data_IF_889450901505
#
_entry.id   IF_889450901505
#
_cell.length_a   1.000
_cell.length_b   1.000
_cell.length_c   1.000
_cell.angle_alpha   90.00
_cell.angle_beta   90.00
_cell.angle_gamma   90.00
#
_symmetry.space_group_name_H-M   'P 1'
#
loop_
_entity.id
_entity.type
_entity.pdbx_description
1 polymer ?
#
# COMPACT_ATOMS: atom_id res chain seq x y z
N UNK A 1 15.89 0.14 36.94
CA UNK A 1 16.31 0.04 35.50
C UNK A 1 15.22 -1.41 35.07
N UNK A 2 15.00 -1.20 34.39
CA UNK A 2 14.47 -2.73 33.10
C UNK A 2 15.77 -2.88 32.69
N UNK A 3 15.56 -4.23 32.64
CA UNK A 3 16.70 -5.40 31.97
C UNK A 3 16.43 -4.85 30.60
N UNK A 4 17.33 -5.37 29.81
CA UNK A 4 17.42 -4.93 28.26
C UNK A 4 16.62 -6.63 27.82
N UNK A 5 16.52 -7.32 28.60
CA UNK A 5 15.76 -8.74 27.91
C UNK A 5 14.13 -8.54 28.22
N UNK A 6 13.55 -7.66 29.25
CA UNK A 6 12.38 -7.38 30.15
C UNK A 6 11.86 -6.63 28.80
N UNK A 7 12.23 -5.95 27.89
CA UNK A 7 11.44 -4.81 27.11
C UNK A 7 10.89 -5.68 26.22
N UNK A 8 11.42 -6.56 25.28
CA UNK A 8 10.53 -7.60 24.36
C UNK A 8 9.24 -8.02 24.70
N UNK A 9 9.25 -8.49 26.35
CA UNK A 9 8.31 -9.23 27.17
C UNK A 9 6.85 -8.33 27.36
N UNK A 10 7.74 -7.19 28.10
CA UNK A 10 6.59 -5.94 28.72
C UNK A 10 5.90 -5.25 27.08
N UNK A 11 6.58 -5.06 26.02
CA UNK A 11 6.44 -5.06 24.22
C UNK A 11 5.08 -5.91 24.24
N UNK A 12 5.52 -7.39 23.87
CA UNK A 12 4.51 -8.07 23.65
C UNK A 12 2.99 -8.16 24.53
N UNK A 13 3.10 -7.36 25.77
CA UNK A 13 1.66 -7.26 26.71
C UNK A 13 1.12 -6.16 26.49
N UNK A 14 1.48 -5.48 25.33
CA UNK A 14 0.63 -4.01 25.04
C UNK A 14 -0.75 -4.75 24.73
N UNK A 15 -1.79 -3.73 25.54
CA UNK A 15 -3.44 -4.09 24.63
C UNK A 15 -3.39 -3.02 23.28
N UNK A 16 -3.94 -3.89 22.46
CA UNK A 16 -4.21 -2.58 21.78
C UNK A 16 -5.23 -2.24 21.61
N UNK A 17 -6.44 -2.80 22.47
CA UNK A 17 -7.56 -1.61 22.59
C UNK A 17 -7.12 -0.60 23.94
N UNK A 18 -7.55 0.41 23.68
CA UNK A 18 -8.41 1.22 22.79
C UNK A 18 -7.41 2.29 21.98
N UNK A 19 -6.18 2.33 22.15
CA UNK A 19 -5.01 3.57 21.65
C UNK A 19 -5.03 2.93 20.28
N UNK A 20 -4.12 1.86 20.29
CA UNK A 20 -3.62 1.17 18.69
C UNK A 20 -4.72 0.87 17.82
N UNK A 21 -6.07 0.29 18.34
CA UNK A 21 -7.21 0.56 16.93
C UNK A 21 -7.95 1.84 17.43
N UNK A 22 -7.79 2.55 17.60
CA UNK A 22 -8.17 4.02 17.49
C UNK A 22 -6.90 4.47 16.40
N UNK A 23 -5.93 4.66 16.76
CA UNK A 23 -4.53 4.90 15.14
C UNK A 23 -5.01 4.18 14.34
N UNK A 24 -5.15 2.42 13.95
CA UNK A 24 -5.34 2.15 13.03
C UNK A 24 -6.34 2.48 12.24
N UNK A 25 -7.11 2.96 12.84
CA UNK A 25 -8.79 3.50 12.40
C UNK A 25 -8.50 4.76 11.78
N UNK A 26 -7.70 5.25 12.56
CA UNK A 26 -7.99 7.17 12.33
C UNK A 26 -6.87 6.88 10.70
N UNK A 27 -5.37 6.00 10.68
CA UNK A 27 -4.79 6.27 9.50
C UNK A 27 -5.29 5.24 8.38
N UNK A 28 -6.31 4.39 8.92
CA UNK A 28 -6.77 3.62 7.40
C UNK A 28 -8.01 4.68 7.10
N UNK A 29 -8.78 5.47 7.42
CA UNK A 29 -9.61 6.03 7.10
C UNK A 29 -8.68 7.79 6.02
N UNK A 30 -7.62 8.45 6.99
CA UNK A 30 -7.07 9.33 6.26
C UNK A 30 -6.31 8.81 5.58
N UNK A 31 -5.79 7.34 4.58
CA UNK A 31 -5.66 6.76 3.45
C UNK A 31 -6.69 6.66 2.66
N UNK A 32 -7.65 6.41 3.22
CA UNK A 32 -9.24 6.48 2.03
C UNK A 32 -9.42 7.65 1.54
N UNK A 33 -10.01 8.84 2.27
CA UNK A 33 -9.44 10.25 2.36
C UNK A 33 -8.69 10.49 1.28
N UNK A 34 -7.37 10.47 1.37
CA UNK A 34 -6.58 10.51 0.08
C UNK A 34 -6.21 9.90 -1.28
N UNK A 35 -7.75 9.07 -1.18
CA UNK A 35 -8.12 8.45 -2.35
C UNK A 35 -8.98 10.04 -3.45
N UNK A 36 -8.52 9.74 -4.64
CA UNK A 36 -8.77 10.40 -5.28
C UNK A 36 -10.52 9.76 -5.59
N UNK A 37 -11.74 10.83 -5.83
CA UNK A 37 -12.69 10.53 -6.23
C UNK A 37 -13.79 10.13 -4.53
N UNK A 38 -12.60 10.17 -3.27
CA UNK A 38 -13.57 9.87 -2.25
C UNK A 38 -14.20 10.40 -1.77
N UNK A 39 -13.77 11.71 -1.46
CA UNK A 39 -14.64 13.11 -1.62
C UNK A 39 -15.85 13.41 -1.65
N UNK A 40 -16.07 13.02 -2.95
CA UNK A 40 -17.02 13.04 -3.85
C UNK A 40 -17.66 11.83 -3.32
N UNK A 41 -17.90 10.69 -3.34
CA UNK A 41 -18.44 9.29 -2.86
C UNK A 41 -19.23 9.82 -1.35
N UNK A 42 -18.05 10.66 -0.49
CA UNK A 42 -18.79 10.67 1.14
C UNK A 42 -19.91 11.62 1.30
N UNK A 43 -19.95 12.49 -0.17
CA UNK A 43 -21.06 13.86 -0.14
C UNK A 43 -22.43 12.79 -0.83
N UNK A 44 -21.91 12.56 -2.09
CA UNK A 44 -23.25 11.77 -3.09
C UNK A 44 -23.61 10.78 -2.15
N UNK A 45 -23.02 9.81 -1.68
CA UNK A 45 -22.92 8.15 -1.73
C UNK A 45 -22.59 8.16 -0.05
N UNK A 46 -22.53 8.42 1.08
CA UNK A 46 -22.63 8.58 2.71
C UNK A 46 -22.37 6.92 2.71
N UNK A 47 -23.47 6.30 2.51
CA UNK A 47 -23.19 4.67 3.21
C UNK A 47 -22.19 4.54 2.36
N UNK A 48 -22.17 4.03 0.97
CA UNK A 48 -21.25 3.60 0.16
C UNK A 48 -19.72 4.10 0.96
N UNK A 49 -19.37 5.40 1.37
CA UNK A 49 -18.30 5.59 1.53
C UNK A 49 -17.69 5.44 3.03
N UNK A 50 -18.64 5.14 3.97
CA UNK A 50 -18.70 4.49 5.03
C UNK A 50 -18.55 2.78 4.87
N UNK A 51 -19.07 1.97 4.31
CA UNK A 51 -18.76 0.84 3.77
C UNK A 51 -17.57 0.31 3.32
N UNK A 52 -17.11 1.25 2.36
CA UNK A 52 -15.55 1.51 2.44
C UNK A 52 -14.65 1.54 2.77
N UNK A 53 -15.37 2.57 4.37
CA UNK A 53 -13.89 3.13 5.64
C UNK A 53 -14.07 1.72 6.40
N UNK A 54 -14.88 1.29 6.36
CA UNK A 54 -15.31 -0.25 7.47
C UNK A 54 -14.10 -1.36 6.62
N UNK A 55 -14.29 -1.49 5.34
CA UNK A 55 -13.56 -2.49 4.26
C UNK A 55 -11.75 -1.99 4.44
N UNK A 56 -11.81 -0.45 4.82
CA UNK A 56 -9.54 0.01 4.97
C UNK A 56 -9.88 -0.30 6.72
N UNK A 57 -10.98 -0.45 7.16
CA UNK A 57 -10.65 -1.07 8.68
C UNK A 57 -10.40 -2.16 9.19
N UNK A 58 -11.87 -3.06 9.00
CA UNK A 58 -11.74 -4.59 8.90
C UNK A 58 -11.12 -5.95 7.75
N UNK A 59 -10.96 -4.91 6.73
CA UNK A 59 -11.13 -5.90 5.47
C UNK A 59 -9.68 -7.39 5.68
N UNK A 60 -9.05 -7.10 6.88
CA UNK A 60 -8.22 -8.10 7.64
C UNK A 60 -8.97 -9.39 8.05
N UNK A 61 -10.26 -8.68 8.39
CA UNK A 61 -10.94 -9.68 9.66
C UNK A 61 -11.97 -10.40 8.87
N UNK A 62 -12.46 -9.33 7.66
CA UNK A 62 -13.32 -10.21 6.53
C UNK A 62 -12.87 -10.70 6.14
N UNK A 63 -11.49 -10.60 5.39
CA UNK A 63 -10.84 -11.88 4.24
C UNK A 63 -10.16 -12.99 5.04
N UNK A 64 -10.22 -12.76 6.17
CA UNK A 64 -9.73 -14.18 7.03
C UNK A 64 -10.92 -15.11 7.63
N UNK A 65 -11.82 -14.48 7.35
CA UNK A 65 -13.16 -14.84 7.72
C UNK A 65 -13.38 -15.75 6.40
N UNK A 66 -13.50 -15.38 5.64
CA UNK A 66 -14.12 -15.60 3.95
C UNK A 66 -13.40 -16.94 3.97
N UNK A 67 -11.93 -16.52 4.27
CA UNK A 67 -10.54 -17.76 3.82
C UNK A 67 -10.84 -19.36 4.90
N UNK A 68 -11.67 -19.19 6.25
CA UNK A 68 -11.85 -19.53 6.81
C UNK A 68 -12.61 -20.27 6.62
N UNK A 69 -14.01 -19.78 5.88
CA UNK A 69 -15.42 -20.36 5.72
C UNK A 69 -16.44 -19.98 7.18
N UNK A 70 -15.65 -19.16 7.58
CA UNK A 70 -16.52 -18.11 8.79
C UNK A 70 -17.53 -17.22 8.30
N UNK A 71 -18.38 -16.72 8.53
CA UNK A 71 -19.01 -15.87 8.61
C UNK A 71 -18.55 -14.29 8.46
N UNK A 72 -18.36 -13.56 7.39
CA UNK A 72 -17.75 -12.65 6.87
C UNK A 72 -18.03 -11.54 7.45
N UNK A 73 -19.64 -11.77 8.12
CA UNK A 73 -20.10 -10.57 8.94
C UNK A 73 -19.61 -10.53 10.23
N UNK A 74 -19.19 -11.65 10.81
CA UNK A 74 -18.67 -11.84 11.99
C UNK A 74 -17.82 -10.39 12.57
N UNK A 75 -17.37 -9.83 12.03
CA UNK A 75 -16.48 -8.57 12.02
C UNK A 75 -17.64 -7.57 12.85
N UNK A 76 -18.73 -7.48 12.61
CA UNK A 76 -19.83 -6.85 12.57
C UNK A 76 -20.66 -7.08 14.86
N UNK A 77 -20.10 -8.23 15.17
CA UNK A 77 -20.19 -8.61 15.98
C UNK A 77 -19.84 -7.84 17.30
N UNK A 78 -18.57 -7.31 16.56
CA UNK A 78 -17.59 -5.79 17.60
C UNK A 78 -18.05 -4.64 17.66
N UNK A 79 -19.20 -4.65 17.78
CA UNK A 79 -20.20 -2.87 17.51
C UNK A 79 -19.47 -1.96 18.84
N UNK A 80 -18.48 -2.17 19.84
CA UNK A 80 -17.58 -1.16 20.19
C UNK A 80 -16.68 -0.65 19.25
N UNK A 81 -15.76 -1.53 19.09
CA UNK A 81 -14.97 -1.12 17.25
C UNK A 81 -15.81 -0.80 16.24
N UNK A 82 -16.41 -1.14 15.88
CA UNK A 82 -17.30 -0.65 14.74
C UNK A 82 -18.02 0.85 15.18
N UNK A 83 -18.62 1.25 15.84
CA UNK A 83 -18.98 2.29 16.49
C UNK A 83 -17.58 3.42 16.82
N UNK A 84 -16.25 3.03 17.21
CA UNK A 84 -15.60 3.53 17.31
C UNK A 84 -14.55 3.86 16.13
N UNK A 85 -14.59 3.10 15.01
CA UNK A 85 -14.17 3.00 13.67
C UNK A 85 -15.47 3.95 12.82
N UNK A 86 -16.45 3.98 12.85
CA UNK A 86 -17.75 4.92 12.57
C UNK A 86 -17.84 6.34 12.97
N UNK A 87 -17.24 6.48 14.27
CA UNK A 87 -17.29 7.97 14.85
C UNK A 87 -15.58 8.30 14.35
N UNK A 88 -14.71 7.47 14.04
CA UNK A 88 -13.14 8.39 13.10
C UNK A 88 -14.00 8.21 11.96
N UNK A 89 -14.66 7.69 11.47
CA UNK A 89 -14.71 8.08 10.04
C UNK A 89 -15.76 9.64 10.01
N UNK A 90 -16.69 9.23 10.74
CA UNK A 90 -17.32 10.76 10.85
C UNK A 90 -16.79 11.92 10.99
N UNK A 91 -15.98 12.29 12.03
CA UNK A 91 -14.99 13.17 12.09
C UNK A 91 -14.05 13.14 11.01
N UNK A 92 -13.36 12.59 10.74
CA UNK A 92 -12.54 12.28 8.93
C UNK A 92 -12.98 12.93 8.32
N UNK A 93 -14.27 12.96 7.98
CA UNK A 93 -14.63 13.28 7.00
C UNK A 93 -16.05 14.50 6.66
N UNK A 94 -16.60 14.81 8.05
CA UNK A 94 -17.39 15.58 8.24
C UNK A 94 -17.49 16.69 9.39
N UNK A 95 -15.93 16.46 10.36
CA UNK A 95 -15.58 17.97 10.82
C UNK A 95 -15.79 19.13 10.25
N UNK A 96 -16.32 20.46 11.02
CA UNK A 96 -15.92 22.27 10.08
C UNK A 96 -15.12 22.10 10.11
N UNK A 97 -14.48 22.84 8.91
CA UNK A 97 -12.98 23.43 8.25
C UNK A 97 -11.92 22.06 8.21
N UNK A 98 -12.43 20.76 8.35
CA UNK A 98 -11.27 19.81 8.44
C UNK A 98 -10.59 19.71 9.55
N UNK A 99 -10.89 19.90 10.72
CA UNK A 99 -9.71 20.01 12.01
C UNK A 99 -8.86 18.87 12.12
N UNK A 100 -9.80 17.95 12.22
CA UNK A 100 -9.39 16.38 12.76
C UNK A 100 -8.82 15.99 11.56
N UNK A 101 -8.72 15.78 9.93
CA UNK A 101 -8.09 15.65 9.32
C UNK A 101 -6.42 16.14 9.07
N UNK A 102 -6.95 17.97 9.20
CA UNK A 102 -5.81 18.44 9.45
C UNK A 102 -4.97 18.42 10.29
N UNK A 103 -5.23 17.97 11.94
CA UNK A 103 -4.50 17.74 13.02
C UNK A 103 -4.02 16.51 13.05
N UNK A 104 -4.59 15.25 12.40
CA UNK A 104 -3.86 13.96 11.85
C UNK A 104 -3.24 14.20 10.28
N UNK A 105 -2.85 14.96 9.84
CA UNK A 105 -2.41 15.45 8.56
C UNK A 105 -0.93 15.54 8.75
N UNK A 106 -0.79 16.63 9.99
CA UNK A 106 0.12 17.03 10.42
C UNK A 106 1.32 16.06 11.00
N UNK A 107 2.33 16.43 10.11
CA UNK A 107 3.49 15.40 9.85
C UNK A 107 3.79 14.51 11.47
N UNK A 108 4.90 15.28 12.18
CA UNK A 108 4.46 14.24 13.69
C UNK A 108 3.89 13.22 14.72
N UNK A 109 2.12 14.06 13.99
CA UNK A 109 0.84 13.11 14.20
C UNK A 109 0.91 12.18 13.42
N UNK A 110 0.93 12.49 11.79
CA UNK A 110 0.50 11.20 10.87
C UNK A 110 1.77 10.09 11.14
N UNK A 111 2.69 10.67 11.11
CA UNK A 111 3.80 9.73 11.68
C UNK A 111 3.89 8.25 12.81
N UNK A 112 3.21 9.47 14.03
CA UNK A 112 2.87 8.62 15.23
C UNK A 112 1.79 7.58 15.26
N UNK A 113 0.33 8.22 14.33
CA UNK A 113 -0.45 7.34 13.98
C UNK A 113 -0.44 5.93 12.86
N UNK A 114 0.70 6.28 12.07
CA UNK A 114 0.76 5.39 11.17
C UNK A 114 2.01 4.26 11.92
N UNK A 115 3.22 4.66 12.89
CA UNK A 115 3.98 3.94 13.47
C UNK A 115 2.84 2.57 14.35
N UNK A 116 1.81 3.66 14.95
CA UNK A 116 1.11 2.49 16.07
C UNK A 116 0.31 1.65 14.99
N UNK A 117 -0.11 2.47 13.79
CA UNK A 117 -1.21 1.15 13.20
C UNK A 117 0.00 -0.51 12.39
N UNK A 118 1.31 0.26 12.42
CA UNK A 118 2.29 -0.94 12.27
C UNK A 118 2.38 -1.72 13.47
N UNK A 119 2.09 -1.57 14.79
CA UNK A 119 2.21 -2.33 15.77
C UNK A 119 0.60 -3.33 16.10
N UNK A 120 -0.22 -2.30 15.57
CA UNK A 120 -1.46 -3.07 15.00
C UNK A 120 -1.36 -3.96 14.33
N UNK A 121 -0.79 -4.06 13.08
CA UNK A 121 -0.73 -5.15 12.22
C UNK A 121 0.22 -6.31 12.41
N UNK A 122 1.36 -6.10 13.32
CA UNK A 122 2.09 -7.53 13.88
C UNK A 122 1.17 -8.28 14.62
N UNK A 123 0.16 -7.61 15.90
CA UNK A 123 -0.88 -8.44 15.93
C UNK A 123 -1.87 -9.31 15.60
N UNK A 124 -2.30 -8.56 14.51
CA UNK A 124 -3.21 -9.27 13.69
C UNK A 124 -2.99 -10.14 13.04
N UNK A 125 -1.66 -10.60 12.83
CA UNK A 125 -0.87 -11.41 12.08
C UNK A 125 -0.77 -12.44 12.91
N UNK A 126 -0.07 -12.02 14.19
CA UNK A 126 -0.09 -13.56 14.89
C UNK A 126 -1.37 -14.16 15.44
N UNK A 127 -2.62 -13.44 15.76
CA UNK A 127 -3.37 -13.05 16.21
C UNK A 127 -4.52 -14.26 15.02
N UNK A 128 -4.10 -14.08 13.85
CA UNK A 128 -3.98 -15.02 12.26
C UNK A 128 -3.97 -16.02 12.30
N UNK A 129 -2.87 -16.13 12.85
CA UNK A 129 -1.91 -17.58 12.61
C UNK A 129 -2.68 -18.35 13.76
N UNK A 130 -2.69 -18.09 14.90
CA UNK A 130 -2.90 -18.73 15.98
C UNK A 130 -4.28 -19.47 16.04
N UNK A 131 -5.01 -18.08 15.31
CA UNK A 131 -6.54 -18.04 15.47
C UNK A 131 -6.53 -19.69 13.69
N UNK A 132 -5.74 -19.47 12.89
CA UNK A 132 -5.51 -20.49 12.24
C UNK A 132 -5.30 -21.81 12.41
N UNK A 133 -4.01 -22.00 13.79
CA UNK A 133 -3.80 -23.56 13.63
C UNK A 133 -4.74 -23.89 15.18
N UNK A 134 -5.70 -22.64 15.28
CA UNK A 134 -7.13 -23.50 16.16
C UNK A 134 -7.76 -24.36 15.36
N UNK A 135 -8.51 -23.86 13.99
CA UNK A 135 -9.13 -24.89 13.17
C UNK A 135 -8.70 -25.52 12.39
N UNK A 136 -7.44 -25.22 11.54
CA UNK A 136 -6.34 -26.52 10.57
C UNK A 136 -5.03 -26.59 11.93
N UNK A 137 -5.20 -27.71 12.52
CA UNK A 137 -4.05 -28.09 13.26
C UNK A 137 -2.66 -29.08 12.06
N UNK A 138 -1.83 -28.25 12.03
CA UNK A 138 -0.82 -28.76 11.28
C UNK A 138 -0.51 -28.05 9.92
N UNK A 139 -1.51 -27.22 9.18
CA UNK A 139 -1.82 -27.14 8.02
C UNK A 139 -0.71 -25.42 7.93
N UNK A 140 0.43 -25.80 7.83
CA UNK A 140 0.81 -24.17 8.02
C UNK A 140 1.01 -23.03 6.50
N UNK A 141 0.59 -23.72 5.46
CA UNK A 141 0.37 -22.66 4.68
C UNK A 141 -1.05 -21.99 4.94
N UNK A 142 -2.25 -22.34 5.30
CA UNK A 142 -3.36 -21.80 5.85
C UNK A 142 -3.11 -20.64 6.87
N UNK A 143 -2.00 -21.42 8.42
CA UNK A 143 -1.11 -19.90 8.98
C UNK A 143 -1.00 -18.92 8.01
N UNK A 144 -0.02 -19.31 7.54
CA UNK A 144 0.85 -18.40 6.49
C UNK A 144 -0.30 -17.52 5.42
N UNK A 145 -1.23 -18.20 5.11
CA UNK A 145 -2.37 -17.36 4.08
C UNK A 145 -3.16 -16.47 4.77
N UNK A 146 -3.86 -17.02 6.37
CA UNK A 146 -4.81 -16.40 7.09
C UNK A 146 -3.70 -15.18 8.11
N UNK A 147 -2.75 -15.41 8.44
CA UNK A 147 -1.68 -14.46 8.92
C UNK A 147 -1.61 -12.84 8.12
N UNK A 148 -1.59 -13.21 6.64
CA UNK A 148 -1.50 -12.58 5.44
C UNK A 148 -2.48 -11.85 5.17
N UNK A 149 -3.71 -12.63 5.25
CA UNK A 149 -4.88 -11.71 5.21
C UNK A 149 -5.33 -10.80 6.73
N UNK A 150 -5.11 -11.10 7.41
CA UNK A 150 -5.49 -9.85 8.89
C UNK A 150 -4.33 -8.85 8.66
N UNK A 151 -2.96 -9.31 8.23
CA UNK A 151 -2.20 -8.36 8.68
C UNK A 151 -2.32 -6.78 6.87
N UNK A 152 -2.61 -7.45 5.99
CA UNK A 152 -2.62 -6.52 4.78
C UNK A 152 -4.19 -6.92 4.11
N UNK A 153 -5.14 -7.10 4.76
CA UNK A 153 -6.51 -7.80 3.85
C UNK A 153 -7.06 -6.60 3.52
N UNK A 154 -7.22 -5.08 3.93
CA UNK A 154 -8.01 -3.82 2.80
C UNK A 154 -6.98 -3.60 2.12
N UNK A 155 -5.64 -3.95 1.99
CA UNK A 155 -5.05 -3.90 0.23
C UNK A 155 -4.96 -5.17 -0.72
N UNK A 156 -5.46 -6.35 0.05
CA UNK A 156 -5.69 -7.66 -0.52
C UNK A 156 -7.09 -7.34 -1.13
N UNK A 157 -8.19 -6.95 -0.49
CA UNK A 157 -9.04 -6.62 -1.03
C UNK A 157 -9.42 -4.63 -1.74
N UNK A 158 -8.58 -4.42 -2.15
CA UNK A 158 -8.74 -2.96 -2.33
C UNK A 158 -9.33 -3.33 -3.92
N UNK A 159 -9.51 -4.13 -4.54
CA UNK A 159 -10.00 -3.88 -5.74
C UNK A 159 -11.47 -3.63 -5.87
N UNK A 160 -11.75 -4.85 -4.73
CA UNK A 160 -13.41 -4.89 -4.44
C UNK A 160 -14.00 -3.78 -3.84
N UNK A 161 -13.06 -3.42 -2.82
CA UNK A 161 -13.15 -1.49 -1.97
C UNK A 161 -13.38 -0.77 -3.05
N UNK A 162 -12.45 -0.51 -4.56
CA UNK A 162 -12.35 0.54 -5.20
C UNK A 162 -14.11 -0.31 -6.09
N UNK A 163 -14.25 -1.67 -5.85
CA UNK A 163 -15.59 -1.87 -6.67
C UNK A 163 -17.08 -0.70 -6.20
N UNK A 164 -16.69 -1.50 -4.76
CA UNK A 164 -18.08 -0.93 -3.87
C UNK A 164 -17.74 1.05 -4.49
N UNK A 165 -16.93 1.69 -4.83
CA UNK A 165 -17.22 3.24 -4.80
C UNK A 165 -17.62 3.59 -6.43
N UNK A 166 -18.01 2.13 -7.35
CA UNK A 166 -18.13 2.61 -8.35
C UNK A 166 -16.42 2.47 -9.62
N UNK A 167 -15.43 2.43 -8.46
CA UNK A 167 -14.20 2.14 -9.59
C UNK A 167 -13.98 0.84 -9.94
N UNK A 168 -13.56 0.62 -11.08
CA UNK A 168 -13.42 -0.39 -11.49
C UNK A 168 -11.68 -0.49 -11.96
N UNK A 169 -10.98 -1.20 -11.56
CA UNK A 169 -9.22 -1.30 -12.38
C UNK A 169 -8.96 -2.29 -12.17
N UNK A 170 -9.33 -3.19 -12.79
CA UNK A 170 -8.77 -4.65 -13.10
C UNK A 170 -7.42 -4.65 -13.77
N UNK A 171 -6.36 -4.12 -14.30
CA UNK A 171 -5.29 -4.34 -14.74
C UNK A 171 -3.66 -4.05 -13.37
N UNK A 172 -4.75 -3.55 -11.87
CA UNK A 172 -3.92 -2.75 -11.15
C UNK A 172 -4.82 -3.89 -9.89
N UNK A 173 -3.52 -4.90 -9.53
CA UNK A 173 -4.06 -6.08 -8.43
C UNK A 173 -2.90 -6.25 -7.21
N UNK A 174 -2.85 -6.17 -6.14
CA UNK A 174 -1.85 -5.98 -4.88
C UNK A 174 -1.34 -7.49 -5.24
N UNK A 175 -1.77 -8.72 -6.04
CA UNK A 175 -1.19 -9.88 -6.09
C UNK A 175 -0.11 -10.03 -7.66
N UNK A 176 -0.78 -8.88 -8.22
CA UNK A 176 0.33 -8.80 -9.53
C UNK A 176 1.29 -7.68 -9.32
N UNK A 177 1.19 -6.56 -8.49
CA UNK A 177 2.31 -5.72 -7.85
C UNK A 177 2.07 -5.20 -6.39
N UNK A 178 2.50 -5.87 -5.91
CA UNK A 178 2.61 -6.41 -4.30
C UNK A 178 3.60 -5.08 -3.88
N UNK A 179 2.14 -4.35 -3.07
CA UNK A 179 2.71 -2.99 -2.78
C UNK A 179 3.57 -3.59 -1.15
N UNK A 180 4.55 -2.60 -0.25
CA UNK A 180 5.17 -2.82 0.19
C UNK A 180 4.54 -3.00 1.84
N UNK A 181 3.40 -2.90 2.04
CA UNK A 181 2.60 -3.45 2.88
C UNK A 181 2.29 -4.62 2.81
N UNK A 182 2.00 -5.26 1.83
CA UNK A 182 1.63 -6.71 1.84
C UNK A 182 2.46 -7.61 1.67
N UNK A 183 3.82 -6.85 0.70
CA UNK A 183 4.70 -7.84 0.87
C UNK A 183 5.43 -8.09 2.23
N UNK A 184 5.93 -6.92 2.92
CA UNK A 184 6.29 -7.17 4.77
C UNK A 184 5.46 -7.91 5.60
N UNK A 185 4.18 -8.02 5.33
CA UNK A 185 2.90 -8.66 5.72
C UNK A 185 3.17 -10.26 5.29
N UNK A 186 3.29 -10.78 4.46
CA UNK A 186 3.57 -11.60 3.78
C UNK A 186 4.59 -12.60 4.42
N UNK A 187 6.23 -11.96 4.36
CA UNK A 187 6.98 -12.13 5.08
C UNK A 187 7.21 -12.43 6.49
N UNK A 188 6.18 -11.31 7.10
CA UNK A 188 5.95 -11.70 8.78
C UNK A 188 5.08 -12.59 8.79
N UNK A 189 4.02 -13.05 7.98
CA UNK A 189 3.00 -14.31 7.97
C UNK A 189 4.02 -16.06 8.25
N UNK A 190 5.32 -15.50 7.21
CA UNK A 190 6.23 -16.81 7.13
C UNK A 190 6.85 -17.35 8.13
N UNK A 191 7.82 -16.05 8.93
CA UNK A 191 8.09 -15.69 10.10
C UNK A 191 7.76 -16.05 11.03
N UNK A 192 6.43 -15.45 11.37
CA UNK A 192 5.58 -16.18 12.71
C UNK A 192 4.92 -17.53 12.55
N UNK A 193 5.16 -18.01 11.14
CA UNK A 193 4.42 -19.31 11.11
C UNK A 193 5.91 -20.01 11.38
N UNK A 194 6.80 -20.02 10.64
CA UNK A 194 7.73 -20.74 11.35
C UNK A 194 8.63 -20.50 12.73
N UNK A 195 7.98 -19.72 13.58
CA UNK A 195 8.20 -19.37 14.82
C UNK A 195 7.26 -20.26 15.73
N UNK A 196 5.98 -20.41 14.76
CA UNK A 196 5.00 -20.95 15.71
C UNK A 196 5.13 -22.50 15.92
N UNK A 197 5.75 -23.10 14.87
CA UNK A 197 6.54 -24.26 14.57
C UNK A 197 7.71 -24.70 14.93
N UNK A 198 7.69 -23.84 15.83
CA UNK A 198 9.48 -24.28 16.43
C UNK A 198 10.48 -24.19 15.43
N UNK A 199 10.08 -24.02 14.14
CA UNK A 199 11.52 -24.11 12.86
C UNK A 199 12.67 -22.99 13.00
N UNK A 200 11.72 -22.26 13.89
CA UNK A 200 12.89 -20.90 14.41
C UNK A 200 13.08 -20.61 15.37
N UNK A 201 14.76 -20.76 15.71
CA UNK A 201 14.80 -20.52 17.32
C UNK A 201 14.84 -19.51 17.85
N UNK A 202 14.13 -18.65 18.00
CA UNK A 202 13.69 -17.62 18.59
C UNK A 202 12.62 -17.57 19.74
N UNK A 203 12.31 -16.70 20.72
CA UNK A 203 11.28 -16.40 21.47
C UNK A 203 10.42 -15.47 20.77
N UNK A 204 9.00 -16.14 20.86
CA UNK A 204 7.52 -15.24 20.39
C UNK A 204 7.95 -13.10 20.14
N UNK A 205 8.14 -13.25 21.69
CA UNK A 205 7.98 -11.85 22.09
C UNK A 205 9.37 -10.97 21.52
N UNK A 206 10.58 -11.92 21.06
CA UNK A 206 11.48 -11.16 20.72
C UNK A 206 11.27 -11.51 19.08
N UNK A 207 10.50 -12.13 18.79
CA UNK A 207 10.50 -11.69 16.99
C UNK A 207 9.40 -10.56 17.09
N UNK A 208 8.56 -10.76 18.03
CA UNK A 208 7.01 -9.25 17.70
C UNK A 208 7.94 -8.37 17.69
N UNK A 209 8.68 -8.29 19.01
CA UNK A 209 9.56 -6.85 18.79
C UNK A 209 10.52 -6.32 17.75
N UNK A 210 11.27 -7.45 17.44
CA UNK A 210 12.37 -7.24 16.11
C UNK A 210 11.31 -6.69 15.03
N UNK A 211 9.93 -7.28 14.67
CA UNK A 211 9.67 -7.41 13.48
C UNK A 211 8.38 -5.85 13.15
N UNK A 212 8.28 -5.61 14.52
CA UNK A 212 7.71 -4.62 14.92
C UNK A 212 8.79 -3.26 14.97
N UNK A 213 9.54 -3.23 14.91
CA UNK A 213 10.77 -2.63 14.91
C UNK A 213 10.99 -2.06 13.75
N UNK A 214 11.00 -2.97 12.80
CA UNK A 214 11.29 -3.30 11.55
C UNK A 214 10.13 -2.51 10.67
N UNK A 215 9.26 -2.98 11.05
CA UNK A 215 7.73 -1.92 10.00
C UNK A 215 7.62 -0.45 10.59
N UNK A 216 7.86 -0.15 11.88
CA UNK A 216 7.56 1.16 12.19
C UNK A 216 8.88 1.63 11.54
N UNK A 217 9.97 1.37 11.53
CA UNK A 217 11.17 2.06 10.97
C UNK A 217 11.23 2.29 9.77
N UNK A 218 10.81 1.46 8.80
CA UNK A 218 10.68 1.55 7.98
C UNK A 218 9.61 2.38 7.27
N UNK A 219 8.46 1.86 7.85
CA UNK A 219 7.00 2.91 7.48
C UNK A 219 7.54 4.81 7.70
N UNK A 220 8.46 4.92 9.32
CA UNK A 220 8.54 5.98 8.92
C UNK A 220 9.48 6.50 8.52
N UNK A 221 10.48 5.75 7.60
CA UNK A 221 12.08 6.33 7.08
C UNK A 221 10.36 6.34 5.57
N UNK A 222 9.84 5.53 5.40
CA UNK A 222 9.15 5.98 3.74
C UNK A 222 8.60 7.02 3.83
N UNK A 223 7.50 8.05 4.75
CA UNK A 223 6.62 9.04 5.10
C UNK A 223 7.73 9.77 5.31
N UNK A 224 9.33 9.86 5.34
CA UNK A 224 9.91 11.32 5.86
C UNK A 224 10.48 11.43 4.43
N UNK A 225 10.91 10.44 3.38
CA UNK A 225 12.04 10.27 2.65
C UNK A 225 10.91 10.68 0.88
N UNK A 226 9.68 10.20 1.38
CA UNK A 226 8.38 10.40 0.12
C UNK A 226 8.95 9.62 -1.02
N UNK A 227 9.92 8.68 -0.61
CA UNK A 227 10.38 7.43 -1.65
C UNK A 227 9.62 6.21 -1.25
N UNK A 228 8.81 6.12 -2.73
CA UNK A 228 7.82 4.80 -2.91
C UNK A 228 8.62 3.58 -3.58
N UNK A 229 9.70 3.52 -3.50
CA UNK A 229 10.70 2.25 -3.53
C UNK A 229 10.74 1.40 -2.82
N UNK A 230 10.33 0.18 -2.73
CA UNK A 230 10.40 -0.61 -1.59
C UNK A 230 11.71 -1.07 -0.99
N UNK A 231 11.77 -1.12 0.26
CA UNK A 231 13.14 -1.24 1.07
C UNK A 231 13.83 -2.82 0.99
N UNK A 232 13.20 -3.22 0.02
CA UNK A 232 13.08 -4.64 0.15
C UNK A 232 14.05 -4.93 -1.75
N UNK A 233 13.70 -4.14 -2.34
CA UNK A 233 13.50 -3.92 -3.90
C UNK A 233 14.95 -5.21 -4.45
N UNK A 234 15.60 -4.23 -3.63
CA UNK A 234 16.87 -5.03 -4.25
C UNK A 234 17.25 -6.73 -3.88
N UNK A 235 16.43 -6.88 -2.38
CA UNK A 235 16.51 -8.17 -1.95
C UNK A 235 15.44 -8.83 -2.82
N UNK A 236 14.23 -8.41 -3.51
CA UNK A 236 13.36 -9.18 -4.44
C UNK A 236 13.94 -9.04 -5.76
N UNK A 237 15.21 -7.98 -6.03
CA UNK A 237 15.71 -8.48 -7.58
C UNK A 237 16.61 -9.61 -7.31
N UNK A 238 17.20 -9.64 -6.18
CA UNK A 238 18.10 -10.83 -5.46
C UNK A 238 17.84 -12.43 -5.78
N UNK A 239 16.66 -12.25 -5.22
CA UNK A 239 15.68 -13.57 -5.06
C UNK A 239 14.91 -13.72 -6.49
N UNK A 240 14.92 -13.22 -7.08
CA UNK A 240 13.55 -12.97 -8.62
C UNK A 240 14.52 -13.61 -9.34
N UNK A 241 16.31 -13.01 -9.44
CA UNK A 241 17.25 -13.75 -10.05
C UNK A 241 17.63 -14.86 -10.12
N UNK A 242 17.89 -15.37 -8.41
CA UNK A 242 17.86 -16.70 -7.91
C UNK A 242 16.61 -17.47 -8.23
N UNK A 243 15.35 -17.43 -8.32
CA UNK A 243 14.63 -18.54 -8.15
C UNK A 243 13.82 -18.35 -9.63
N UNK A 244 13.36 -17.45 -10.14
CA UNK A 244 13.21 -17.64 -11.51
C UNK A 244 13.99 -17.05 -12.75
N UNK A 245 15.27 -17.02 -12.56
CA UNK A 245 16.00 -16.85 -13.27
C UNK A 245 16.48 -15.27 -13.94
N UNK A 246 16.97 -15.06 -14.29
CA UNK A 246 17.36 -13.03 -14.89
C UNK A 246 16.52 -13.23 -16.29
N UNK A 247 15.32 -13.12 -16.09
CA UNK A 247 14.16 -12.66 -17.26
C UNK A 247 14.85 -11.22 -17.75
N UNK A 248 15.40 -11.03 -18.76
CA UNK A 248 15.50 -9.86 -19.65
C UNK A 248 14.01 -9.62 -19.94
N UNK A 249 13.40 -8.44 -19.06
CA UNK A 249 11.92 -7.94 -19.40
C UNK A 249 11.86 -7.57 -21.27
N UNK A 250 11.48 -8.18 -22.01
CA UNK A 250 11.00 -8.25 -23.70
C UNK A 250 11.30 -7.17 -23.50
N UNK A 251 12.88 -6.30 -24.27
CA UNK A 251 12.66 -4.95 -25.37
C UNK A 251 11.53 -5.05 -25.95
N UNK A 252 10.79 -3.30 -25.23
CA UNK A 252 9.67 -3.39 -26.90
C UNK A 252 10.28 -3.53 -27.80
N UNK A 253 9.88 -4.53 -28.89
CA UNK A 253 10.57 -4.34 -30.11
C UNK A 253 9.78 -3.40 -30.68
N UNK A 254 10.51 -1.99 -30.97
CA UNK A 254 10.71 -1.34 -31.96
C UNK A 254 10.17 -2.28 -33.61
N UNK A 255 8.76 -2.57 -33.66
CA UNK A 255 8.92 -3.05 -34.87
C UNK A 255 8.63 -1.84 -36.19
N UNK A 256 9.84 -1.96 -36.62
CA UNK A 256 10.13 -1.46 -38.45
C UNK A 256 10.42 -2.73 -38.79
N UNK A 257 9.04 -3.07 -39.20
CA UNK A 257 9.08 -3.80 -40.85
C UNK A 257 8.37 -3.54 -41.96
N UNK A 258 9.24 -3.40 -43.16
CA UNK A 258 9.25 -2.38 -44.11
C UNK A 258 8.06 -2.91 -44.94
N UNK A 259 6.94 -1.55 -45.29
CA UNK A 259 6.00 -1.72 -46.33
C UNK A 259 6.52 -0.58 -47.09
N UNK A 260 7.72 -0.53 -48.43
CA UNK A 260 8.19 0.24 -49.03
C UNK A 260 7.02 0.96 -50.29
N UNK A 261 6.69 2.29 -49.81
CA UNK A 261 6.87 3.28 -50.85
C UNK A 261 7.34 4.77 -51.20
N UNK A 262 8.29 4.53 -51.71
CA UNK A 262 8.95 6.14 -51.83
C UNK A 262 7.85 7.39 -52.22
N UNK A 263 9.13 8.40 -51.31
CA UNK A 263 8.74 9.97 -51.97
C UNK A 263 10.37 10.26 -51.42
N UNK A 264 11.58 10.29 -51.91
CA UNK A 264 12.58 11.24 -52.40
C UNK A 264 12.02 12.67 -51.58
N UNK A 265 13.15 13.86 -51.34
CA UNK A 265 14.58 13.67 -51.27
C UNK A 265 15.04 14.95 -50.45
N UNK A 266 15.76 14.89 -49.64
CA UNK A 266 17.04 15.89 -49.08
C UNK A 266 16.55 17.57 -48.55
N UNK A 267 16.73 17.98 -47.69
CA UNK A 267 17.39 18.75 -47.13
C UNK A 267 19.06 19.67 -47.72
N UNK A 268 19.16 20.65 -48.32
CA UNK A 268 20.23 21.30 -48.25
C UNK A 268 19.82 22.86 -48.25
N UNK A 269 21.08 23.26 -46.93
CA UNK A 269 21.42 24.77 -46.58
C UNK A 269 22.31 25.24 -48.02
N UNK A 270 22.58 26.22 -48.18
CA UNK A 270 23.85 26.76 -48.55
C UNK A 270 24.15 28.20 -47.90
N UNK A 271 25.29 28.20 -47.18
CA UNK A 271 25.77 29.48 -46.56
C UNK A 271 26.17 30.60 -47.60
N UNK A 272 26.62 31.61 -47.54
CA UNK A 272 26.79 32.76 -47.76
C UNK A 272 27.95 32.70 -48.77
N UNK A 273 27.97 33.51 -50.49
CA UNK A 273 28.85 34.44 -50.10
C UNK A 273 28.19 35.62 -51.56
N UNK A 274 28.35 36.78 -51.23
CA UNK A 274 28.56 38.17 -52.12
C UNK A 274 29.16 38.13 -53.40
N UNK A 275 28.58 39.52 -53.86
CA UNK A 275 29.56 40.38 -54.71
C UNK A 275 29.47 40.47 -55.96
N UNK A 276 29.11 41.03 -56.83
CA UNK A 276 28.89 42.33 -57.35
C UNK A 276 28.90 42.76 -59.04
N UNK A 277 28.01 43.31 -59.43
CA UNK A 277 28.03 43.85 -60.85
C UNK A 277 26.99 44.46 -61.94
N UNK A 278 27.03 45.61 -61.64
CA UNK A 278 26.57 46.81 -62.68
C UNK A 278 25.31 46.63 -63.77
N UNK A 279 25.17 47.91 -63.24
CA UNK A 279 24.45 49.01 -64.39
C UNK A 279 23.21 49.12 -65.27
N UNK A 280 22.20 49.79 -64.75
CA UNK A 280 21.95 50.66 -65.67
C UNK A 280 20.75 50.41 -66.92
N UNK A 281 19.69 50.47 -66.47
CA UNK A 281 18.74 51.80 -67.87
C UNK A 281 17.74 52.19 -67.43
N UNK A 282 17.47 53.49 -67.82
CA UNK A 282 16.12 53.90 -67.65
C UNK A 282 14.89 53.36 -67.74
N UNK A 283 13.88 53.72 -67.67
CA UNK A 283 13.50 54.81 -67.02
C UNK A 283 12.15 55.87 -67.61
N UNK A 284 10.77 55.51 -66.83
CA UNK A 284 9.76 56.50 -66.90
C UNK A 284 8.80 56.28 -65.87
N UNK A 285 8.13 58.25 -65.78
CA UNK A 285 7.00 58.74 -64.79
C UNK A 285 7.33 59.27 -63.79
N UNK A 286 7.96 61.08 -63.48
CA UNK A 286 6.94 61.71 -63.48
C UNK A 286 5.91 61.70 -62.24
N UNK A 287 6.26 62.75 -61.18
CA UNK A 287 6.10 64.41 -61.10
C UNK A 287 7.14 65.13 -60.06
#
# INVERSE_FOLDING_TARGET
>A
AMELWQVPLSFSRLRMFPFFDLAHYIASILALKEQRGVVEVSVRSPLACWFSAMLYCFGGSVLSSLMLGEPPVAFLAKTINILLASSVWYLVFYCPEDIVYRCFSFLPLHLLVAGMKEVTRTWKITDGIAHADIVYKDAWLIMVVVGWARGAGGGLISNFEQLVRGVWKPETNELLHMSYPVKATLIGAVLFTLQHRQYLPIARHNLVFLYTIFLVVFKVKMMLTRCATSPLAPFEAAMGQMLFGSQKTPSKVKGEGATSSNYSSVCDQPSEHHHEGAKKKQGKKTE
#
